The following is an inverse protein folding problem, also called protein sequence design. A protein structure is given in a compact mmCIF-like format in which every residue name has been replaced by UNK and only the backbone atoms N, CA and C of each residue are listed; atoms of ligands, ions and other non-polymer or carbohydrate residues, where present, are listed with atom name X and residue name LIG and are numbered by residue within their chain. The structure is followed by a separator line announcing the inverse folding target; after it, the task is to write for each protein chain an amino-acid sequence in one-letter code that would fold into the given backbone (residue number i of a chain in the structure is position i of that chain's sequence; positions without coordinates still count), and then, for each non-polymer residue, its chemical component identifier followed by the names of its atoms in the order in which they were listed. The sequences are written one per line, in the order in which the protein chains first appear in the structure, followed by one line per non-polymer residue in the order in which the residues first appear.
data_IF_784261309598
#
_entry.id   IF_784261309598
#
_cell.length_a   1.000
_cell.length_b   1.000
_cell.length_c   1.000
_cell.angle_alpha   90.00
_cell.angle_beta   90.00
_cell.angle_gamma   90.00
#
_symmetry.space_group_name_H-M   'P 1'
#
loop_
_entity.id
_entity.type
_entity.pdbx_description
1 polymer ?
#
# COMPACT_ATOMS: atom_id res chain seq x y z
N UNK A 1 -7.19 12.30 -7.66
CA UNK A 1 -6.29 10.70 -7.76
C UNK A 1 -6.32 10.70 -6.28
N UNK A 2 -6.62 9.47 -5.47
CA UNK A 2 -7.06 8.88 -4.95
C UNK A 2 -6.19 8.80 -3.55
N UNK A 3 -4.27 8.61 -4.31
CA UNK A 3 -3.52 7.93 -3.28
C UNK A 3 -3.42 7.00 -2.56
N UNK A 4 -2.34 6.79 -1.25
CA UNK A 4 -2.38 5.70 -0.41
C UNK A 4 -3.38 6.08 0.50
N UNK A 5 -3.76 7.06 0.77
CA UNK A 5 -4.69 7.68 1.75
C UNK A 5 -6.07 7.03 1.70
N UNK A 6 -6.67 7.20 0.67
CA UNK A 6 -7.85 6.94 0.50
C UNK A 6 -8.24 5.61 -0.07
N UNK A 7 -8.41 4.63 1.22
CA UNK A 7 -8.51 3.43 1.25
C UNK A 7 -10.20 3.27 1.98
N UNK A 8 -10.70 2.10 1.75
CA UNK A 8 -11.91 1.86 1.53
C UNK A 8 -12.15 0.65 2.69
N UNK A 9 -12.86 0.23 3.41
CA UNK A 9 -12.64 -0.63 4.44
C UNK A 9 -13.14 -0.20 5.76
N UNK A 10 -13.77 -0.98 6.55
CA UNK A 10 -13.70 -1.48 8.07
C UNK A 10 -12.72 -1.26 8.84
N UNK A 11 -12.87 -0.11 10.03
CA UNK A 11 -11.84 0.11 11.05
C UNK A 11 -11.08 -1.05 11.28
N UNK A 12 -11.57 -2.40 11.57
CA UNK A 12 -11.10 -3.31 12.26
C UNK A 12 -9.99 -3.82 10.80
N UNK A 13 -10.34 -4.03 9.43
CA UNK A 13 -10.15 -3.78 8.21
C UNK A 13 -8.58 -3.50 7.62
N UNK A 14 -8.92 -1.82 8.30
CA UNK A 14 -7.70 -0.77 7.82
C UNK A 14 -6.45 -0.78 9.13
N UNK A 15 -7.09 -1.26 10.52
CA UNK A 15 -5.78 -1.21 11.74
C UNK A 15 -4.61 -2.02 11.04
N UNK A 16 -4.47 -3.26 10.62
CA UNK A 16 -3.36 -3.48 9.70
C UNK A 16 -2.82 -3.76 8.59
N UNK A 17 -3.01 -2.00 7.94
CA UNK A 17 -3.10 -1.52 6.47
C UNK A 17 -2.23 -0.26 6.88
N UNK A 18 -1.21 -0.43 6.44
CA UNK A 18 -0.01 0.65 6.32
C UNK A 18 0.87 0.96 5.37
N UNK A 19 1.01 1.52 4.51
CA UNK A 19 1.68 2.42 3.65
C UNK A 19 2.65 3.41 4.52
N UNK A 20 4.05 3.04 4.25
CA UNK A 20 5.71 4.05 4.47
C UNK A 20 5.65 4.54 3.06
N UNK A 21 5.98 5.83 2.94
CA UNK A 21 6.20 6.82 1.99
C UNK A 21 7.54 6.99 2.29
N UNK A 22 8.65 7.43 1.12
CA UNK A 22 9.81 8.11 1.44
C UNK A 22 9.90 8.76 0.23
N UNK A 23 9.32 10.15 0.53
CA UNK A 23 9.33 11.62 -0.59
C UNK A 23 10.36 12.39 -0.23
N UNK A 24 11.24 12.74 -1.36
CA UNK A 24 12.55 14.07 -1.42
C UNK A 24 11.11 15.17 -1.71
N UNK A 25 11.31 16.32 -0.97
CA UNK A 25 10.73 17.63 -1.10
C UNK A 25 11.22 18.45 -2.28
N UNK A 26 10.22 18.74 -3.26
CA UNK A 26 10.61 19.59 -4.41
C UNK A 26 11.21 21.25 -3.43
N UNK A 27 12.81 21.54 -4.45
CA UNK A 27 12.35 22.73 -3.67
C UNK A 27 13.21 22.95 -2.32
N UNK A 28 13.18 21.74 -1.51
CA UNK A 28 14.12 21.44 -0.15
C UNK A 28 14.86 20.78 -0.29
N UNK A 29 14.74 19.12 -0.68
CA UNK A 29 16.32 18.34 -0.59
C UNK A 29 16.05 17.37 -1.71
N UNK A 30 15.23 18.04 -2.55
CA UNK A 30 15.03 16.64 -3.83
C UNK A 30 16.55 16.59 -4.86
N UNK A 31 17.44 17.49 -4.70
CA UNK A 31 18.58 17.49 -5.41
C UNK A 31 20.07 16.47 -3.87
N UNK A 32 20.27 15.95 -4.67
CA UNK A 32 21.11 14.76 -3.74
C UNK A 32 20.52 13.48 -3.09
N UNK A 33 18.99 13.14 -3.10
CA UNK A 33 18.44 12.94 -2.74
C UNK A 33 18.41 11.28 -2.48
N UNK A 34 18.87 11.17 -3.69
CA UNK A 34 18.76 9.56 -4.51
C UNK A 34 19.57 8.82 -3.26
N UNK A 35 20.87 9.05 -2.59
CA UNK A 35 21.60 7.91 -1.61
C UNK A 35 20.95 8.26 -0.43
N UNK A 36 20.10 9.08 0.28
CA UNK A 36 18.76 9.12 0.89
C UNK A 36 17.77 7.92 1.09
N UNK A 37 17.37 8.14 -0.08
CA UNK A 37 16.33 7.40 -0.62
C UNK A 37 16.42 5.89 -0.66
N UNK A 38 17.47 5.69 -0.94
CA UNK A 38 18.26 4.58 -1.28
C UNK A 38 18.25 3.67 0.45
N UNK A 39 18.91 4.57 1.01
CA UNK A 39 19.32 3.64 2.77
C UNK A 39 17.99 4.16 3.24
N UNK A 40 17.20 4.66 2.96
CA UNK A 40 15.54 4.67 3.47
C UNK A 40 14.75 3.57 3.08
N UNK A 41 14.81 3.50 1.65
CA UNK A 41 14.46 1.96 1.15
C UNK A 41 14.70 0.62 1.83
N UNK A 42 16.04 0.49 2.20
CA UNK A 42 17.15 -0.16 2.72
C UNK A 42 16.29 -0.77 4.20
N UNK A 43 16.29 0.16 4.67
CA UNK A 43 15.61 0.59 6.15
C UNK A 43 14.10 -0.09 6.37
N UNK A 44 14.00 0.57 5.48
CA UNK A 44 12.05 -0.25 5.21
C UNK A 44 11.89 -1.84 4.75
N UNK A 45 13.21 -2.02 4.01
CA UNK A 45 13.01 -3.57 3.35
C UNK A 45 13.85 -4.27 4.78
N UNK A 46 14.57 -3.77 5.40
CA UNK A 46 14.71 -4.62 6.59
C UNK A 46 13.81 -5.10 7.49
N UNK A 47 12.97 -4.13 7.75
CA UNK A 47 11.63 -4.95 8.21
C UNK A 47 10.26 -5.39 7.43
N UNK A 48 11.04 -6.23 6.58
CA UNK A 48 9.51 -6.82 5.97
C UNK A 48 8.62 -6.67 5.36
N UNK A 49 8.56 -5.47 4.70
CA UNK A 49 7.63 -5.18 3.71
C UNK A 49 6.69 -6.26 3.07
N UNK A 50 5.47 -6.18 2.84
CA UNK A 50 4.39 -7.26 2.41
C UNK A 50 4.51 -6.66 0.60
N UNK A 51 4.52 -5.54 0.45
CA UNK A 51 4.80 -4.60 -0.99
C UNK A 51 5.88 -4.17 -1.06
N UNK A 52 6.69 -3.40 -1.94
CA UNK A 52 7.45 -2.08 -1.70
C UNK A 52 8.04 -2.26 -3.33
N UNK A 53 7.80 -0.45 -3.71
CA UNK A 53 7.99 0.19 -4.94
C UNK A 53 8.61 0.87 -5.24
N UNK A 54 8.81 1.72 -6.87
CA UNK A 54 8.77 3.29 -6.57
C UNK A 54 7.94 3.72 -7.84
N UNK A 55 8.17 4.86 -7.95
CA UNK A 55 7.45 5.50 -9.31
C UNK A 55 7.87 5.46 -10.38
N UNK A 56 8.66 4.49 -10.70
CA UNK A 56 9.41 4.34 -12.32
C UNK A 56 9.66 3.06 -12.52
N UNK A 57 10.35 1.97 -11.61
CA UNK A 57 10.57 0.83 -11.49
C UNK A 57 9.74 0.32 -11.54
N UNK A 58 8.61 0.08 -11.23
CA UNK A 58 7.81 -0.91 -10.50
C UNK A 58 7.75 -1.68 -8.85
N UNK A 59 7.13 -2.57 -8.56
CA UNK A 59 6.95 -3.46 -6.98
C UNK A 59 7.88 -4.66 -7.30
N UNK A 60 8.37 -5.13 -6.22
CA UNK A 60 8.39 -6.08 -5.73
C UNK A 60 7.96 -7.73 -6.92
N UNK A 61 6.93 -7.54 -6.69
CA UNK A 61 6.19 -8.53 -7.95
C UNK A 61 6.19 -8.14 -9.29
N UNK A 62 7.09 -7.68 -9.51
CA UNK A 62 7.04 -7.20 -10.80
C UNK A 62 8.90 -7.09 -11.24
N UNK A 63 9.39 -6.62 -10.37
CA UNK A 63 10.85 -6.34 -10.18
C UNK A 63 11.61 -7.22 -9.30
N UNK A 64 13.03 -6.80 -8.84
CA UNK A 64 13.49 -7.06 -7.65
C UNK A 64 13.34 -5.84 -6.67
N UNK A 65 14.17 -5.87 -5.65
CA UNK A 65 14.70 -4.52 -4.46
C UNK A 65 15.80 -4.45 -4.94
N UNK A 66 16.72 -5.16 -5.78
CA UNK A 66 18.25 -4.55 -6.21
C UNK A 66 17.84 -3.48 -7.45
N UNK A 67 16.91 -4.27 -8.36
CA UNK A 67 16.52 -3.34 -9.89
C UNK A 67 15.80 -1.79 -9.35
N UNK A 68 15.25 -2.00 -8.65
CA UNK A 68 14.18 -0.57 -7.60
C UNK A 68 15.60 0.34 -7.19
N UNK A 69 16.51 -0.24 -5.99
CA UNK A 69 17.25 -0.02 -5.79
C UNK A 69 18.76 1.45 -6.42
N UNK A 70 18.89 0.19 -7.48
CA UNK A 70 19.64 0.66 -8.64
C UNK A 70 19.22 1.84 -9.91
N UNK A 71 17.66 1.42 -9.76
CA UNK A 71 17.33 2.97 -10.85
C UNK A 71 17.03 3.96 -9.27
N UNK A 72 16.63 4.04 -8.59
CA UNK A 72 16.65 5.33 -7.37
C UNK A 72 17.25 6.37 -7.72
N UNK A 73 16.90 7.55 -8.31
CA UNK A 73 17.69 9.14 -8.79
C UNK A 73 17.05 9.86 -7.41
N UNK A 74 17.71 11.39 -8.22
CA UNK A 74 16.87 12.30 -7.18
C UNK A 74 15.15 13.11 -7.48
N UNK A 75 14.80 12.70 -6.30
CA UNK A 75 13.44 12.74 -6.64
C UNK A 75 12.17 11.91 -6.67
N UNK A 76 13.09 10.38 -6.81
CA UNK A 76 11.76 9.21 -6.19
C UNK A 76 11.65 9.23 -5.13
N UNK A 77 10.32 8.65 -5.69
CA UNK A 77 9.60 8.64 -4.24
C UNK A 77 9.23 6.71 -3.87
N UNK A 78 9.18 6.50 -2.61
CA UNK A 78 9.24 4.78 -2.83
C UNK A 78 8.12 4.59 -1.83
N UNK A 79 7.28 3.64 -1.99
CA UNK A 79 6.45 3.44 -1.27
C UNK A 79 6.77 1.70 -0.42
N UNK A 80 6.17 1.46 1.07
CA UNK A 80 6.56 0.60 1.43
C UNK A 80 5.15 -0.01 2.27
N UNK A 81 4.88 -1.56 2.05
CA UNK A 81 3.50 -1.98 2.21
C UNK A 81 4.09 -2.18 3.58
N UNK A 82 3.31 -2.32 4.75
CA UNK A 82 3.09 -3.50 6.02
C UNK A 82 1.93 -3.46 6.12
N UNK A 83 1.61 -4.91 6.73
CA UNK A 83 0.45 -5.71 7.43
C UNK A 83 0.30 -5.92 8.38
N UNK A 84 0.89 -5.33 9.44
CA UNK A 84 0.74 -5.48 11.24
C UNK A 84 1.49 -4.02 12.40
N UNK A 85 1.39 -4.43 12.90
CA UNK A 85 1.73 -3.22 13.84
C UNK A 85 3.39 -2.65 14.26
N UNK A 86 3.50 -4.45 14.67
CA UNK A 86 5.19 -4.54 15.04
C UNK A 86 6.10 -3.97 14.17
N UNK A 87 5.97 -4.12 13.06
CA UNK A 87 6.61 -4.21 11.98
C UNK A 87 6.77 -2.51 11.85
N UNK A 88 5.61 -1.90 11.85
CA UNK A 88 5.50 -0.39 11.69
C UNK A 88 6.39 0.46 13.35
N UNK A 89 6.41 -0.03 14.14
CA UNK A 89 7.01 0.20 15.72
C UNK A 89 8.30 -0.05 15.44
N UNK A 90 8.69 -1.14 14.68
CA UNK A 90 9.87 -1.73 14.45
C UNK A 90 10.99 -0.61 13.81
N UNK A 91 10.35 -0.21 12.64
CA UNK A 91 10.71 0.67 11.26
C UNK A 91 11.12 1.67 12.11
N UNK A 92 10.06 2.19 12.66
CA UNK A 92 9.89 3.60 13.11
C UNK A 92 10.74 4.05 13.91
N UNK A 93 11.36 2.96 15.19
CA UNK A 93 12.76 2.85 15.99
C UNK A 93 13.80 2.85 15.33
N UNK A 94 13.76 2.36 13.87
CA UNK A 94 15.27 2.56 13.71
C UNK A 94 15.34 3.93 13.04
N UNK A 95 14.43 4.05 12.16
CA UNK A 95 14.21 5.41 11.20
C UNK A 95 14.70 6.83 12.47
N UNK A 96 13.88 6.74 13.68
CA UNK A 96 14.75 7.89 14.48
C UNK A 96 15.79 7.65 14.79
N UNK A 97 16.37 6.38 14.52
CA UNK A 97 17.93 6.51 15.05
C UNK A 97 19.02 6.93 13.79
N UNK A 98 18.78 6.31 12.97
CA UNK A 98 19.10 6.20 11.46
C UNK A 98 18.90 7.92 10.59
N UNK A 99 17.52 8.41 11.08
CA UNK A 99 17.57 9.92 10.26
C UNK A 99 17.89 9.84 8.79
N UNK A 100 16.92 9.07 7.70
CA UNK A 100 17.88 9.08 6.81
C UNK A 100 17.76 10.74 5.59
N UNK A 101 17.30 11.57 6.38
CA UNK A 101 16.50 12.98 5.87
C UNK A 101 15.97 12.65 4.97
N UNK A 102 14.86 11.94 4.99
CA UNK A 102 13.86 12.27 3.91
C UNK A 102 12.70 11.83 4.76
N UNK A 103 11.54 12.73 4.03
CA UNK A 103 9.83 12.83 4.26
C UNK A 103 9.75 11.51 4.59
N UNK A 104 8.97 11.34 5.56
CA UNK A 104 8.18 9.78 6.27
C UNK A 104 6.75 10.33 6.25
N UNK A 105 5.59 9.33 5.43
CA UNK A 105 4.69 10.02 5.28
C UNK A 105 4.12 8.54 6.10
N UNK A 106 2.98 8.11 6.84
CA UNK A 106 2.78 6.69 6.93
C UNK A 106 0.96 6.98 6.89
N UNK A 107 0.24 6.18 5.76
CA UNK A 107 -0.79 6.23 5.49
C UNK A 107 -1.25 4.96 6.62
N UNK A 108 -2.50 4.98 7.28
CA UNK A 108 -3.19 4.22 8.01
C UNK A 108 -4.41 5.09 8.97
N UNK A 109 -4.85 4.23 10.35
CA UNK A 109 -6.00 5.11 11.08
C UNK A 109 -5.00 5.57 12.00
N UNK A 110 -5.87 6.96 11.77
CA UNK A 110 -4.72 7.96 12.77
C UNK A 110 -4.52 7.48 14.15
N UNK A 111 -5.22 7.21 14.91
CA UNK A 111 -5.16 6.68 16.36
C UNK A 111 -4.52 5.47 16.14
N UNK A 112 -4.07 4.75 15.56
CA UNK A 112 -3.69 2.94 15.17
C UNK A 112 -1.32 3.85 14.93
N UNK A 113 -2.25 4.51 13.71
CA UNK A 113 -0.68 4.93 13.57
C UNK A 113 0.34 5.76 14.66
N UNK A 114 -0.80 6.76 15.53
CA UNK A 114 -0.41 7.66 16.62
C UNK A 114 0.01 6.81 17.51
N UNK A 115 -0.37 5.23 18.16
CA UNK A 115 -0.07 4.55 18.90
C UNK A 115 1.62 4.10 18.77
N UNK A 116 1.71 3.21 17.19
CA UNK A 116 2.67 3.38 17.21
C UNK A 116 4.09 3.94 17.07
N UNK A 117 3.61 6.07 16.66
CA UNK A 117 4.08 6.61 17.07
C UNK A 117 4.95 7.09 18.48
N UNK A 118 3.65 6.53 19.80
CA UNK A 118 4.22 6.91 20.81
C UNK A 118 4.83 5.78 21.38
N UNK A 119 4.78 4.54 20.74
CA UNK A 119 5.42 3.52 21.30
C UNK A 119 6.81 2.92 20.90
N UNK A 120 7.21 3.47 19.64
CA UNK A 120 8.22 4.03 19.24
C UNK A 120 9.42 5.16 19.20
N UNK A 121 8.27 6.14 20.51
CA UNK A 121 8.93 7.11 21.31
C UNK A 121 9.45 8.24 20.49
N UNK A 122 8.51 8.32 19.04
CA UNK A 122 8.83 9.84 18.63
C UNK A 122 7.53 10.94 18.41
N UNK A 123 7.04 10.48 19.57
CA UNK A 123 5.89 11.23 20.44
C UNK A 123 4.83 11.75 19.33
N UNK A 124 4.51 12.71 19.10
CA UNK A 124 2.69 13.32 18.39
C UNK A 124 2.86 13.31 16.62
N UNK A 125 2.15 13.19 16.15
CA UNK A 125 2.64 13.24 14.75
C UNK A 125 2.57 14.48 14.46
N UNK A 126 2.91 15.20 13.28
CA UNK A 126 3.09 16.43 13.59
C UNK A 126 2.54 17.12 12.68
N UNK A 127 2.18 16.28 11.73
CA UNK A 127 0.86 16.86 10.55
C UNK A 127 0.60 15.29 9.99
N UNK A 128 -1.46 15.96 9.94
CA UNK A 128 -1.99 15.50 9.12
C UNK A 128 -3.20 15.69 7.91
N UNK A 129 -3.05 14.17 7.28
CA UNK A 129 -4.07 14.54 6.10
C UNK A 129 -5.04 13.94 6.70
N UNK A 130 -6.63 14.09 6.30
CA UNK A 130 -7.65 13.15 6.23
C UNK A 130 -7.94 13.14 4.79
N UNK A 131 -8.94 12.23 4.24
CA UNK A 131 -9.02 11.54 3.08
C UNK A 131 -11.09 11.96 3.47
N UNK A 132 -11.41 12.85 3.06
CA UNK A 132 -12.90 12.89 3.10
C UNK A 132 -13.72 12.05 2.37
N UNK A 133 -13.33 11.05 1.75
CA UNK A 133 -14.50 10.27 0.70
C UNK A 133 -14.28 10.83 -0.66
N UNK A 134 -15.39 10.01 -0.96
CA UNK A 134 -16.01 10.99 -2.41
C UNK A 134 -17.16 10.57 -2.43
N UNK A 135 -17.03 12.14 -3.02
CA UNK A 135 -18.27 12.71 -3.52
C UNK A 135 -19.04 13.13 -4.64
N UNK A 136 -20.55 13.32 -4.92
CA UNK A 136 -20.88 13.67 -6.30
C UNK A 136 -21.77 11.94 -6.51
N UNK A 137 -22.09 11.75 -7.50
CA UNK A 137 -22.45 10.95 -8.87
C UNK A 137 -21.93 9.47 -7.72
N UNK A 138 -22.12 8.88 -6.81
CA UNK A 138 -21.65 7.70 -6.06
C UNK A 138 -22.16 6.36 -6.45
N UNK A 139 -23.21 6.36 -6.94
CA UNK A 139 -23.89 5.69 -8.17
C UNK A 139 -23.28 4.64 -8.99
N UNK A 140 -22.19 5.29 -8.93
CA UNK A 140 -21.66 4.80 -10.65
C UNK A 140 -20.23 4.14 -10.10
N UNK A 141 -20.00 4.19 -8.87
CA UNK A 141 -18.51 3.70 -7.98
C UNK A 141 -19.08 2.12 -8.33
N UNK A 142 -18.07 1.46 -8.34
CA UNK A 142 -17.90 -0.41 -7.97
C UNK A 142 -18.70 -0.21 -6.53
N UNK A 143 -19.03 -1.39 -6.70
CA UNK A 143 -20.09 -1.99 -4.93
C UNK A 143 -18.22 -1.93 -4.32
N UNK A 144 -19.46 -1.81 -2.92
CA UNK A 144 -17.98 -1.09 -1.66
C UNK A 144 -17.10 -2.54 -1.17
N UNK A 145 -17.18 -4.01 -1.24
CA UNK A 145 -16.97 -5.00 -1.48
C UNK A 145 -15.40 -4.81 -2.27
N UNK A 146 -15.56 -4.35 -3.69
CA UNK A 146 -14.65 -4.44 -5.05
C UNK A 146 -13.51 -2.68 -4.58
N UNK A 147 -14.64 -1.91 -4.00
CA UNK A 147 -14.09 -0.81 -3.78
C UNK A 147 -12.58 -0.87 -2.65
N UNK A 148 -12.98 -1.74 -1.56
CA UNK A 148 -11.92 -1.78 -0.50
C UNK A 148 -10.82 -2.35 -1.34
N UNK A 149 -11.01 -3.35 -2.63
CA UNK A 149 -9.41 -4.20 -3.01
C UNK A 149 -8.97 -2.84 -3.93
N UNK A 150 -9.80 -1.98 -4.85
CA UNK A 150 -9.21 -1.13 -5.67
C UNK A 150 -8.78 0.11 -5.25
N UNK A 151 -9.34 0.85 -4.33
CA UNK A 151 -9.03 1.81 -3.17
C UNK A 151 -7.31 1.35 -3.08
N UNK A 152 -7.23 -0.01 -2.70
CA UNK A 152 -5.55 -0.11 -2.11
C UNK A 152 -4.56 0.37 -3.19
N UNK A 153 -4.40 0.52 -4.40
CA UNK A 153 -3.38 1.01 -4.97
C UNK A 153 -3.29 3.06 -5.43
N UNK A 154 -4.34 3.16 -4.81
CA UNK A 154 -4.56 4.42 -4.50
C UNK A 154 -4.55 5.34 -6.22
N UNK A 155 -3.96 4.50 -7.06
CA UNK A 155 -3.82 5.62 -8.52
C UNK A 155 -4.80 4.74 -8.96
N UNK A 156 -5.95 4.37 -8.96
CA UNK A 156 -6.82 3.28 -9.98
C UNK A 156 -6.09 2.29 -10.90
N UNK A 157 -4.68 1.62 -10.76
CA UNK A 157 -4.70 0.85 -11.84
C UNK A 157 -5.21 -0.86 -11.24
N UNK A 158 -5.28 -0.95 -10.39
CA UNK A 158 -6.44 -1.98 -10.44
C UNK A 158 -7.97 -2.29 -11.10
N UNK A 159 -7.96 -2.68 -11.73
CA UNK A 159 -9.64 -2.71 -12.35
C UNK A 159 -10.55 -3.07 -11.98
N UNK A 160 -11.56 -2.77 -11.59
CA UNK A 160 -12.68 -3.33 -10.96
C UNK A 160 -13.48 -4.93 -11.55
N UNK A 161 -12.91 -4.71 -12.69
CA UNK A 161 -13.58 -5.86 -13.56
C UNK A 161 -12.39 -7.35 -13.36
N UNK A 162 -10.86 -6.88 -13.34
CA UNK A 162 -10.14 -8.29 -12.91
C UNK A 162 -10.46 -8.10 -11.63
N UNK A 163 -11.52 -7.55 -10.60
CA UNK A 163 -11.28 -8.40 -9.19
C UNK A 163 -12.54 -9.17 -9.38
N UNK A 164 -14.05 -9.00 -9.84
CA UNK A 164 -14.43 -9.55 -10.40
C UNK A 164 -14.51 -11.06 -11.22
N UNK A 165 -13.49 -10.96 -12.03
CA UNK A 165 -13.06 -11.97 -12.93
C UNK A 165 -12.40 -13.00 -11.93
N UNK A 166 -11.32 -12.21 -11.44
CA UNK A 166 -10.82 -13.15 -10.04
C UNK A 166 -11.39 -13.63 -9.19
N UNK A 167 -12.58 -13.21 -8.95
CA UNK A 167 -13.62 -13.61 -8.62
C UNK A 167 -14.15 -15.41 -8.30
N UNK A 168 -14.46 -14.96 -10.15
CA UNK A 168 -14.92 -15.94 -11.19
C UNK A 168 -14.01 -17.00 -11.62
N UNK A 169 -13.09 -16.86 -11.30
CA UNK A 169 -11.90 -17.57 -11.87
C UNK A 169 -11.73 -18.81 -10.40
N UNK A 170 -11.26 -18.18 -9.21
CA UNK A 170 -11.16 -18.70 -7.80
C UNK A 170 -12.31 -19.85 -7.75
N UNK A 171 -13.87 -19.40 -8.29
CA UNK A 171 -15.14 -20.24 -7.98
C UNK A 171 -15.06 -21.01 -8.68
N UNK A 172 -14.49 -21.22 -10.18
CA UNK A 172 -14.30 -22.21 -10.96
C UNK A 172 -12.92 -22.98 -10.67
N UNK A 173 -12.49 -22.93 -9.83
CA UNK A 173 -11.13 -23.92 -9.31
C UNK A 173 -10.01 -23.62 -10.27
N UNK A 174 -10.01 -22.63 -11.26
CA UNK A 174 -8.74 -22.03 -11.83
C UNK A 174 -7.66 -21.55 -11.50
N UNK A 175 -7.51 -20.68 -10.03
CA UNK A 175 -6.60 -20.15 -9.52
C UNK A 175 -6.97 -19.93 -7.92
N UNK A 176 -5.91 -19.93 -7.82
CA UNK A 176 -6.00 -19.32 -5.88
C UNK A 176 -6.46 -18.38 -5.74
N UNK A 177 -6.92 -17.66 -4.20
CA UNK A 177 -7.11 -16.27 -3.81
C UNK A 177 -5.82 -15.86 -3.72
N UNK A 178 -4.27 -16.44 -3.32
CA UNK A 178 -3.02 -15.50 -3.41
C UNK A 178 -2.78 -15.33 -4.45
N UNK A 179 -2.64 -16.37 -5.76
CA UNK A 179 -2.56 -16.03 -7.50
C UNK A 179 -3.27 -14.99 -7.72
N UNK A 180 -4.26 -14.42 -7.41
CA UNK A 180 -5.05 -13.55 -8.09
C UNK A 180 -4.61 -12.16 -7.33
N UNK A 181 -4.20 -12.26 -5.37
CA UNK A 181 -4.25 -11.04 -5.13
C UNK A 181 -2.52 -10.49 -5.24
N UNK A 182 -1.75 -11.29 -5.96
CA UNK A 182 -0.33 -11.46 -6.49
C UNK A 182 -0.58 -10.70 -7.98
N UNK A 183 -1.75 -10.95 -8.88
CA UNK A 183 -1.78 -10.06 -10.04
C UNK A 183 -2.44 -8.88 -9.73
N UNK A 184 -3.06 -8.71 -9.17
CA UNK A 184 -3.74 -7.87 -8.24
C UNK A 184 -2.29 -6.55 -7.79
N UNK A 185 -1.51 -7.42 -7.19
CA UNK A 185 -0.36 -6.36 -6.74
C UNK A 185 0.66 -5.90 -8.13
N UNK A 186 1.04 -7.10 -8.90
CA UNK A 186 1.52 -6.53 -9.74
C UNK A 186 1.33 -5.52 -10.51
N UNK A 187 -0.58 -4.97 -10.92
CA UNK A 187 -1.05 -4.36 -11.71
C UNK A 187 -0.88 -2.78 -10.68
N UNK A 188 -0.41 -2.85 -8.91
CA UNK A 188 0.07 -1.76 -8.38
C UNK A 188 1.55 -1.30 -8.29
N UNK A 189 1.84 -0.38 -9.80
CA UNK A 189 3.26 -0.06 -9.73
C UNK A 189 4.14 0.68 -8.70
N UNK A 190 3.66 1.42 -8.12
CA UNK A 190 4.31 1.96 -7.10
C UNK A 190 4.32 1.11 -5.28
N UNK A 191 3.62 -0.28 -5.24
CA UNK A 191 3.84 -1.42 -4.03
C UNK A 191 3.12 -0.87 -3.08
N UNK A 192 1.90 -0.28 -3.23
CA UNK A 192 0.76 0.50 -2.27
C UNK A 192 -0.02 -0.83 -1.72
N UNK A 193 -0.23 -1.82 -2.76
CA UNK A 193 -1.50 -2.77 -2.44
C UNK A 193 -0.67 -3.97 -1.74
N UNK A 194 -1.86 -4.33 -0.66
CA UNK A 194 -1.58 -4.58 0.85
C UNK A 194 -1.96 -5.96 0.42
N UNK A 195 -0.86 -7.28 0.12
CA UNK A 195 -1.67 -8.67 -0.84
C UNK A 195 -2.36 -9.19 0.78
N UNK A 196 -1.51 -9.00 2.07
CA UNK A 196 -2.63 -9.49 3.20
C UNK A 196 -3.59 -9.21 3.14
N UNK A 197 -4.07 -8.05 3.34
CA UNK A 197 -5.55 -7.61 3.71
C UNK A 197 -6.19 -8.07 2.02
N UNK A 198 -5.54 -7.85 1.30
CA UNK A 198 -6.18 -8.50 -0.15
C UNK A 198 -6.87 -9.56 -0.41
N UNK A 199 -6.25 -10.71 0.15
CA UNK A 199 -6.45 -12.06 0.75
C UNK A 199 -7.63 -12.06 1.44
N UNK A 200 -7.68 -11.82 2.61
CA UNK A 200 -8.76 -11.54 3.47
C UNK A 200 -9.93 -10.68 2.82
N UNK A 201 -10.26 -9.74 2.22
CA UNK A 201 -11.21 -9.26 1.38
C UNK A 201 -11.77 -10.27 -0.12
N UNK A 202 -11.13 -11.24 -0.22
CA UNK A 202 -10.91 -11.88 -1.29
C UNK A 202 -12.35 -13.06 -0.62
N UNK A 203 -11.45 -13.69 0.22
CA UNK A 203 -12.12 -14.85 0.93
C UNK A 203 -13.63 -13.59 1.45
N UNK A 204 -13.53 -12.47 1.92
CA UNK A 204 -14.99 -11.97 2.42
C UNK A 204 -16.17 -11.80 0.92
N UNK A 205 -15.53 -11.47 -0.07
CA UNK A 205 -16.27 -11.25 -1.84
C UNK A 205 -16.64 -12.52 -2.03
N UNK A 206 -15.81 -13.57 -1.82
CA UNK A 206 -16.31 -15.15 -2.67
C UNK A 206 -17.66 -15.25 -2.44
N UNK A 207 -17.95 -15.61 -1.09
CA UNK A 207 -19.46 -15.91 -1.01
C UNK A 207 -20.80 -15.27 -1.14
N UNK A 208 -20.27 -13.23 -1.88
CA UNK A 208 -21.74 -12.65 -1.53
C UNK A 208 -21.50 -12.28 -3.70
N UNK A 209 -20.65 -13.40 -4.44
CA UNK A 209 -20.68 -13.53 -5.40
C UNK A 209 -21.04 -14.73 -6.15
N UNK A 210 -22.39 -14.79 -6.71
CA UNK A 210 -22.88 -15.78 -7.88
C UNK A 210 -21.65 -16.27 -9.05
N UNK A 211 -21.46 -16.81 -9.68
CA UNK A 211 -20.97 -17.45 -10.98
C UNK A 211 -22.15 -18.55 -10.97
N UNK A 212 -22.94 -17.56 -12.03
CA UNK A 212 -23.71 -18.62 -13.23
C UNK A 212 -22.68 -19.82 -14.02
N UNK A 213 -23.07 -20.89 -13.85
CA UNK A 213 -22.11 -21.82 -14.74
C UNK A 213 -23.11 -22.01 -15.99
N UNK A 214 -22.26 -21.60 -16.86
CA UNK A 214 -22.22 -21.66 -18.06
C UNK A 214 -22.74 -22.79 -18.99
N UNK A 215 -22.77 -24.02 -17.87
CA UNK A 215 -22.83 -25.47 -18.20
C UNK A 215 -23.86 -25.74 -17.26
#
# INVERSE_FOLDING_TARGET
MTHSLHRRGTRESLSNDFVVLGCPATGVNKKGSASKTQKFLSICYKHGPINLGDMKTGNIYNTTMDDILKRVTDGTIVECTFDNREKIVSLLKELKEDRPGISVIISGVTDVVQQCMTEAGLGRIHSLEYSLGTWGNTSRLPDFEILQTVSMCGHAMIASDLVRKMVRDVKRGRRTIEECCIEMAECCSCGNYNVTRGIQLFKELLPLYTVHSLY
#
